data_IF_027764842508
#
_entry.id   IF_027764842508
#
_cell.length_a   1.000
_cell.length_b   1.000
_cell.length_c   1.000
_cell.angle_alpha   90.00
_cell.angle_beta   90.00
_cell.angle_gamma   90.00
#
_symmetry.space_group_name_H-M   'P 1'
#
loop_
_entity.id
_entity.type
_entity.pdbx_description
1 polymer ?
#
# COMPACT_ATOMS: atom_id res chain seq x y z
N UNK A 1 15.94 41.60 20.57
CA UNK A 1 14.82 41.23 20.43
C UNK A 1 13.93 41.78 18.81
N UNK A 2 14.33 40.51 18.13
CA UNK A 2 14.11 40.72 17.05
C UNK A 2 14.39 39.46 16.33
N UNK A 3 13.15 38.36 16.61
CA UNK A 3 12.90 36.98 16.14
C UNK A 3 11.84 36.66 15.36
N UNK A 4 12.44 36.60 14.15
CA UNK A 4 11.18 36.81 12.56
C UNK A 4 11.39 35.49 12.61
N UNK A 5 10.21 34.72 13.41
CA UNK A 5 9.93 33.37 13.02
C UNK A 5 9.89 32.71 11.23
N UNK A 6 11.11 32.25 11.24
CA UNK A 6 10.95 31.29 10.54
C UNK A 6 9.54 30.27 10.13
N UNK A 7 8.54 30.55 9.28
CA UNK A 7 7.53 29.93 9.15
C UNK A 7 7.89 28.66 8.53
N UNK A 8 8.01 27.42 9.52
CA UNK A 8 8.48 26.30 8.59
C UNK A 8 6.78 25.91 7.58
N UNK A 9 7.20 26.52 6.45
CA UNK A 9 6.20 25.42 5.71
C UNK A 9 6.28 23.93 5.52
N UNK A 10 5.59 23.41 6.45
CA UNK A 10 5.29 22.02 6.96
C UNK A 10 4.31 21.69 5.26
N UNK A 11 5.31 20.96 4.17
CA UNK A 11 5.06 20.53 3.09
C UNK A 11 3.94 19.09 4.19
N UNK A 12 2.71 18.82 3.34
CA UNK A 12 2.07 18.01 3.69
C UNK A 12 2.79 16.65 3.50
N UNK A 13 3.54 15.78 4.51
CA UNK A 13 4.49 14.29 4.27
C UNK A 13 3.61 13.65 3.98
N UNK A 14 4.22 13.55 2.29
CA UNK A 14 3.47 12.37 1.63
C UNK A 14 4.21 11.03 2.16
N UNK A 15 2.69 10.24 2.61
CA UNK A 15 3.27 8.66 2.82
C UNK A 15 4.69 8.43 2.49
N UNK A 16 6.03 8.41 3.48
CA UNK A 16 6.88 7.93 3.34
C UNK A 16 6.96 6.56 3.19
N UNK A 17 7.46 6.32 2.21
CA UNK A 17 7.49 5.05 1.11
C UNK A 17 8.80 4.64 1.31
N UNK A 18 8.48 3.74 2.45
CA UNK A 18 9.62 2.50 2.66
C UNK A 18 10.40 2.47 1.37
N UNK A 19 11.47 2.00 2.08
CA UNK A 19 12.74 2.24 0.43
C UNK A 19 12.39 0.81 -0.44
N UNK A 20 12.63 -0.48 1.22
CA UNK A 20 12.63 -2.14 0.51
C UNK A 20 10.72 -2.67 1.14
N UNK A 21 10.32 -2.76 -0.25
CA UNK A 21 9.29 -3.76 0.01
C UNK A 21 9.02 -4.88 1.13
N UNK A 22 8.27 -4.65 2.30
CA UNK A 22 8.24 -5.81 3.48
C UNK A 22 7.56 -6.93 2.61
N UNK A 23 7.47 -7.67 2.27
CA UNK A 23 6.90 -8.76 1.34
C UNK A 23 5.81 -9.32 2.10
N UNK A 24 6.61 -9.86 3.13
CA UNK A 24 5.75 -10.59 3.81
C UNK A 24 4.56 -10.10 4.86
N UNK A 25 4.52 -9.03 5.26
CA UNK A 25 3.90 -8.16 5.65
C UNK A 25 1.92 -8.41 5.38
N UNK A 26 1.44 -9.18 6.18
CA UNK A 26 0.36 -9.49 6.35
C UNK A 26 -0.01 -10.80 5.89
N UNK A 27 0.81 -11.39 5.14
CA UNK A 27 1.26 -12.62 4.93
C UNK A 27 0.45 -13.79 5.93
N UNK A 28 -0.46 -14.59 6.21
CA UNK A 28 -0.89 -15.68 7.46
C UNK A 28 -0.02 -16.73 7.32
N UNK A 29 0.57 -16.68 9.02
CA UNK A 29 1.48 -18.33 8.84
C UNK A 29 1.67 -19.28 7.93
N UNK A 30 0.33 -19.91 8.56
CA UNK A 30 -0.32 -20.81 7.67
C UNK A 30 0.32 -20.78 6.39
N UNK A 31 0.38 -19.95 5.32
CA UNK A 31 0.93 -19.83 3.78
C UNK A 31 2.38 -19.31 3.73
N UNK A 32 3.27 -19.39 4.64
CA UNK A 32 4.81 -18.84 4.61
C UNK A 32 5.76 -19.51 3.68
N UNK A 33 5.48 -21.24 4.24
CA UNK A 33 5.85 -22.05 3.75
C UNK A 33 5.56 -22.77 2.30
N UNK A 34 4.44 -21.87 2.03
CA UNK A 34 4.15 -22.07 0.65
C UNK A 34 4.06 -20.95 -0.32
N UNK A 35 4.78 -19.79 0.07
CA UNK A 35 4.56 -19.18 -0.84
C UNK A 35 6.46 -18.55 -1.15
N UNK A 36 6.06 -18.53 -3.06
CA UNK A 36 7.68 -18.48 -3.10
C UNK A 36 8.05 -17.11 -3.13
N UNK A 37 8.88 -16.80 -2.39
CA UNK A 37 9.85 -15.67 -1.80
C UNK A 37 10.80 -14.54 -2.90
N UNK A 38 9.91 -13.54 -2.68
CA UNK A 38 10.52 -12.94 -4.10
C UNK A 38 12.54 -12.08 -3.64
N UNK A 39 12.79 -12.21 -4.38
CA UNK A 39 14.79 -12.06 -4.46
C UNK A 39 14.79 -10.79 -5.19
N UNK A 40 14.41 -10.08 -5.66
CA UNK A 40 14.59 -8.95 -6.44
C UNK A 40 12.90 -8.04 -6.27
N UNK A 41 12.86 -6.91 -6.62
CA UNK A 41 11.55 -5.73 -6.52
C UNK A 41 11.99 -4.85 -7.25
N UNK A 42 11.04 -4.63 -8.42
CA UNK A 42 10.61 -3.58 -9.26
C UNK A 42 9.74 -2.80 -8.64
N UNK A 43 10.07 -1.45 -8.23
CA UNK A 43 8.98 -0.08 -7.79
C UNK A 43 8.32 1.14 -8.85
N UNK A 44 7.17 1.07 -8.94
CA UNK A 44 6.75 2.21 -9.13
C UNK A 44 5.80 2.79 -8.28
N UNK A 45 6.32 4.58 -8.91
CA UNK A 45 5.35 5.16 -7.52
C UNK A 45 4.91 6.17 -8.70
N UNK A 46 3.81 6.56 -8.33
CA UNK A 46 2.69 7.64 -9.08
C UNK A 46 2.63 8.77 -7.79
N UNK A 47 3.53 9.67 -7.84
CA UNK A 47 3.60 11.12 -6.53
C UNK A 47 2.51 11.40 -6.52
N UNK A 48 1.22 11.93 -8.26
CA UNK A 48 0.37 12.77 -7.99
C UNK A 48 -1.07 11.83 -7.65
N UNK A 49 -0.78 11.01 -8.05
CA UNK A 49 -2.15 9.76 -7.13
C UNK A 49 -1.61 9.28 -6.06
N UNK A 50 -0.86 9.51 -5.10
CA UNK A 50 -0.19 9.11 -4.49
C UNK A 50 -0.46 7.47 -4.07
N UNK A 51 0.12 6.69 -5.23
CA UNK A 51 -0.23 5.48 -6.01
C UNK A 51 1.02 4.96 -5.99
N UNK A 52 1.29 3.30 -5.47
CA UNK A 52 2.57 2.67 -5.54
C UNK A 52 2.48 1.37 -6.26
N UNK A 53 3.11 0.74 -7.16
CA UNK A 53 3.07 -0.45 -7.34
C UNK A 53 4.41 -1.12 -7.27
N UNK A 54 4.49 -2.48 -6.90
CA UNK A 54 5.93 -3.23 -6.50
C UNK A 54 5.54 -4.68 -7.50
N UNK A 55 6.44 -5.68 -7.98
CA UNK A 55 6.37 -6.67 -8.67
C UNK A 55 7.67 -7.08 -7.91
N UNK A 56 7.96 -8.35 -7.24
CA UNK A 56 8.82 -9.24 -6.84
C UNK A 56 9.01 -10.10 -7.46
N UNK A 57 10.36 -10.66 -7.58
CA UNK A 57 10.62 -11.70 -8.42
C UNK A 57 11.58 -12.90 -7.93
N UNK A 58 11.65 -14.73 -8.56
CA UNK A 58 11.99 -15.62 -7.82
C UNK A 58 13.06 -15.24 -8.31
N UNK A 59 13.79 -16.30 -8.16
CA UNK A 59 15.60 -16.57 -8.67
C UNK A 59 15.76 -16.83 -9.74
N UNK A 60 14.18 -17.47 -10.71
CA UNK A 60 14.03 -17.76 -12.03
C UNK A 60 13.92 -15.86 -12.98
N UNK A 61 13.54 -15.32 -11.97
CA UNK A 61 13.32 -13.77 -12.33
C UNK A 61 11.72 -13.72 -12.56
N UNK A 62 10.94 -14.59 -12.70
CA UNK A 62 9.37 -14.85 -12.31
C UNK A 62 8.76 -14.20 -11.56
N UNK A 63 7.78 -13.26 -11.85
CA UNK A 63 6.68 -12.64 -10.48
C UNK A 63 6.29 -13.56 -10.09
N UNK A 64 6.55 -13.92 -8.75
CA UNK A 64 6.37 -14.25 -7.34
C UNK A 64 5.85 -13.49 -6.21
N UNK A 65 5.71 -12.04 -6.60
CA UNK A 65 4.96 -11.02 -5.80
C UNK A 65 4.21 -9.95 -6.43
N UNK A 66 3.21 -9.43 -6.38
CA UNK A 66 2.40 -8.29 -6.75
C UNK A 66 1.96 -7.60 -5.41
N UNK A 67 2.09 -6.21 -5.49
CA UNK A 67 1.69 -5.23 -4.61
C UNK A 67 1.23 -4.24 -5.53
N UNK A 68 -0.03 -3.37 -5.16
CA UNK A 68 -0.55 -1.93 -5.60
C UNK A 68 -0.78 -0.80 -3.81
N UNK A 69 -0.81 -0.20 -4.06
CA UNK A 69 -1.52 0.46 -3.42
C UNK A 69 -1.78 2.46 -3.68
N UNK A 70 -3.02 2.44 -3.33
CA UNK A 70 -3.36 4.29 -3.87
C UNK A 70 -4.29 4.89 -2.88
N UNK A 71 -4.73 6.01 -2.79
CA UNK A 71 -5.20 6.75 -1.71
C UNK A 71 -5.73 7.82 -2.34
N UNK A 72 -6.61 7.85 -2.43
CA UNK A 72 -7.26 9.79 -2.38
C UNK A 72 -7.67 10.66 -1.36
N UNK A 73 -7.00 11.86 -1.28
CA UNK A 73 -7.79 12.55 0.13
C UNK A 73 -8.54 13.75 -0.20
N UNK A 74 -9.32 14.11 -0.12
CA UNK A 74 -10.35 15.54 0.16
C UNK A 74 -9.88 16.28 1.06
N UNK A 75 -10.05 17.49 1.31
CA UNK A 75 -9.87 18.97 2.29
C UNK A 75 -11.36 18.62 2.80
N UNK A 76 -11.10 18.46 4.05
CA UNK A 76 -11.57 18.10 4.91
C UNK A 76 -11.38 19.58 6.18
N UNK A 77 -12.53 20.48 6.56
CA UNK A 77 -12.88 21.61 7.60
C UNK A 77 -13.79 21.02 9.19
N UNK A 78 -13.06 21.15 10.23
CA UNK A 78 -13.39 21.10 11.57
C UNK A 78 -14.15 22.32 11.68
N UNK A 79 -14.54 22.64 12.77
CA UNK A 79 -15.23 24.21 12.99
C UNK A 79 -14.46 25.05 13.46
N UNK A 80 -12.75 24.74 13.24
CA UNK A 80 -11.26 25.52 13.80
C UNK A 80 -10.68 25.80 12.46
N UNK A 81 -11.20 26.05 11.59
CA UNK A 81 -10.50 26.91 10.91
C UNK A 81 -9.12 26.64 9.78
N UNK A 82 -8.94 25.24 10.22
CA UNK A 82 -7.83 24.43 9.49
C UNK A 82 -8.08 23.44 8.43
N UNK A 83 -7.47 23.24 7.46
CA UNK A 83 -8.05 22.44 6.85
C UNK A 83 -6.95 21.17 6.67
N UNK A 84 -7.55 20.42 6.90
CA UNK A 84 -6.75 18.68 6.83
C UNK A 84 -7.23 17.98 5.50
N UNK A 85 -6.40 16.97 4.96
CA UNK A 85 -6.46 16.05 4.24
C UNK A 85 -6.78 14.66 4.74
N UNK A 86 -8.14 14.27 4.55
CA UNK A 86 -9.04 12.84 4.91
C UNK A 86 -9.04 12.17 3.86
N UNK A 87 -8.13 10.84 3.96
CA UNK A 87 -8.27 9.53 3.04
C UNK A 87 -10.40 9.63 2.83
N UNK A 88 -10.35 9.71 1.82
CA UNK A 88 -12.10 9.56 1.30
C UNK A 88 -11.98 7.88 0.36
N UNK A 89 -10.76 7.71 -0.36
CA UNK A 89 -10.98 6.13 -0.83
C UNK A 89 -9.51 5.81 -0.96
N UNK A 90 -9.80 4.76 -0.97
CA UNK A 90 -8.60 3.98 -0.98
C UNK A 90 -8.55 2.53 -0.88
N UNK A 91 -6.98 2.04 -1.88
CA UNK A 91 -7.11 0.25 -2.13
C UNK A 91 -5.76 -0.18 -1.44
N UNK A 92 -5.23 -1.19 -0.99
CA UNK A 92 -4.26 -1.96 -1.34
C UNK A 92 -4.37 -3.55 -1.48
N UNK A 93 -3.90 -3.89 -2.08
CA UNK A 93 -3.80 -5.10 -2.98
C UNK A 93 -2.37 -6.10 -2.87
N UNK A 94 -2.19 -7.12 -1.89
CA UNK A 94 -0.81 -7.87 -1.99
C UNK A 94 -1.17 -9.47 -2.38
N UNK A 95 -0.54 -10.02 -2.81
CA UNK A 95 -0.47 -10.97 -3.63
C UNK A 95 0.95 -11.83 -3.80
N UNK A 96 0.58 -13.14 -3.39
CA UNK A 96 1.81 -13.96 -2.88
C UNK A 96 1.53 -14.85 -3.96
N UNK A 97 2.79 -15.35 -5.00
CA UNK A 97 2.69 -17.00 -5.71
C UNK A 97 2.75 -17.79 -4.98
N UNK A 98 1.80 -19.05 -4.47
CA UNK A 98 2.09 -20.27 -4.36
C UNK A 98 3.07 -21.16 -4.71
N UNK A 99 3.67 -22.07 -4.06
CA UNK A 99 4.14 -23.13 -5.15
C UNK A 99 2.80 -24.22 -5.94
N UNK A 100 1.98 -23.91 -5.57
CA UNK A 100 0.81 -24.67 -6.27
C UNK A 100 0.75 -23.93 -7.30
N UNK A 101 0.96 -22.57 -7.93
CA UNK A 101 0.78 -21.84 -8.97
C UNK A 101 -0.31 -21.18 -8.90
N UNK A 102 -1.19 -21.17 -7.48
CA UNK A 102 -2.22 -19.78 -7.14
C UNK A 102 -1.42 -18.97 -6.50
N UNK A 103 -2.23 -17.74 -6.87
CA UNK A 103 -2.19 -16.40 -5.92
C UNK A 103 -2.69 -16.35 -4.64
N UNK A 104 -2.01 -16.54 -2.98
CA UNK A 104 -3.11 -15.85 -2.54
C UNK A 104 -3.17 -14.12 -2.60
N UNK A 105 -3.70 -13.56 -2.46
CA UNK A 105 -4.23 -12.32 -3.04
C UNK A 105 -4.81 -11.62 -1.22
N UNK A 106 -4.35 -10.98 -0.74
CA UNK A 106 -4.53 -10.28 0.08
C UNK A 106 -4.97 -8.69 -0.83
N UNK A 107 -6.72 -8.06 0.24
CA UNK A 107 -6.96 -7.06 -0.79
C UNK A 107 -7.21 -6.18 0.89
N UNK A 108 -7.16 -4.80 0.75
CA UNK A 108 -7.79 -4.24 1.96
C UNK A 108 -8.42 -2.63 1.01
N UNK A 109 -9.88 -2.35 1.50
CA UNK A 109 -10.35 -1.54 1.01
C UNK A 109 -10.75 -0.60 2.25
N UNK A 110 -10.71 0.89 1.40
CA UNK A 110 -10.50 2.01 2.09
C UNK A 110 -11.61 3.03 1.64
N UNK A 111 -13.09 3.09 2.03
CA UNK A 111 -14.46 3.63 2.27
C UNK A 111 -14.32 5.15 2.87
N UNK A 112 -15.39 5.75 2.36
CA UNK A 112 -15.68 6.73 3.35
C UNK A 112 -16.32 6.69 4.78
N UNK A 113 -17.27 5.35 4.63
CA UNK A 113 -18.22 4.78 5.88
C UNK A 113 -17.30 4.87 7.86
N UNK A 114 -17.16 6.12 7.77
CA UNK A 114 -16.53 6.51 9.13
C UNK A 114 -16.80 5.56 10.08
N UNK A 115 -17.22 4.34 9.96
CA UNK A 115 -17.44 3.86 11.50
C UNK A 115 -17.21 2.26 11.47
N UNK A 116 -16.32 2.05 10.22
CA UNK A 116 -15.39 1.27 10.72
C UNK A 116 -14.12 0.31 10.01
N UNK A 117 -13.06 0.34 10.74
CA UNK A 117 -11.57 0.45 9.74
C UNK A 117 -11.59 -0.76 8.83
N UNK A 118 -11.05 -0.28 7.83
CA UNK A 118 -10.84 -1.02 7.07
C UNK A 118 -10.04 -2.52 6.75
N UNK A 119 -11.08 -3.76 7.18
CA UNK A 119 -10.79 -5.34 7.37
C UNK A 119 -9.93 -6.18 6.15
N UNK A 120 -8.67 -6.54 6.35
CA UNK A 120 -8.40 -7.03 5.06
C UNK A 120 -9.13 -8.48 4.75
N UNK A 121 -8.78 -8.92 3.41
CA UNK A 121 -9.80 -10.28 3.08
C UNK A 121 -8.66 -11.03 2.84
N UNK A 122 -8.85 -12.53 2.35
CA UNK A 122 -8.07 -12.95 1.47
C UNK A 122 -8.84 -13.87 0.31
N UNK A 123 -8.42 -13.42 -0.96
CA UNK A 123 -9.26 -14.69 -2.21
C UNK A 123 -7.50 -15.29 -2.58
N UNK A 124 -8.15 -16.38 -3.52
CA UNK A 124 -7.25 -17.35 -4.23
C UNK A 124 -7.63 -16.86 -5.76
N UNK A 125 -6.32 -16.76 -6.61
CA UNK A 125 -6.46 -16.22 -8.02
C UNK A 125 -5.55 -17.04 -8.79
N UNK A 126 -5.78 -17.85 -10.11
CA UNK A 126 -5.09 -18.42 -10.89
C UNK A 126 -4.57 -17.71 -11.30
N UNK A 127 -4.21 -16.17 -11.49
CA UNK A 127 -3.18 -15.27 -12.64
C UNK A 127 -2.95 -14.16 -11.14
N UNK A 128 -1.92 -13.55 -11.55
CA UNK A 128 -1.15 -12.34 -11.23
C UNK A 128 -2.47 -11.17 -10.86
N UNK A 129 -2.68 -10.40 -9.65
CA UNK A 129 -3.26 -9.86 -9.82
C UNK A 129 -3.25 -8.09 -10.82
N UNK A 130 -3.91 -7.36 -11.45
CA UNK A 130 -3.78 -6.56 -12.49
C UNK A 130 -3.95 -4.86 -11.86
#
# INVERSE_FOLDING_TARGET
MDEWLARSTTRPQGVPWRREPRWADGLPAAWREQVVAPLDFEVHRDVELSARRVFGRDADGRKCYYAHAWMMTAPCTDDDEEFYLQPTAGESVTAWLLRDERWLVRKVVIGNDGCAPSQPFYVFSESMPR
#
